data_IF_787643696058
#
_entry.id   IF_787643696058
#
_cell.length_a   1.000
_cell.length_b   1.000
_cell.length_c   1.000
_cell.angle_alpha   90.00
_cell.angle_beta   90.00
_cell.angle_gamma   90.00
#
_symmetry.space_group_name_H-M   'P 1'
#
loop_
_entity.id
_entity.type
_entity.pdbx_description
1 polymer ?
#
# COMPACT_ATOMS: atom_id res chain seq x y z
N UNK A 1 -23.61 22.00 -38.99
CA UNK A 1 -22.43 23.03 -38.69
C UNK A 1 -21.12 22.88 -38.72
N UNK A 2 -20.33 23.19 -39.97
CA UNK A 2 -19.02 22.58 -39.49
C UNK A 2 -18.19 24.37 -39.05
N UNK A 3 -17.30 23.93 -38.50
CA UNK A 3 -16.35 25.13 -38.44
C UNK A 3 -14.39 24.60 -38.68
N UNK A 4 -13.76 24.79 -39.36
CA UNK A 4 -12.81 24.52 -39.96
C UNK A 4 -11.15 24.33 -38.97
N UNK A 5 -10.90 23.31 -39.21
CA UNK A 5 -9.47 22.79 -39.16
C UNK A 5 -8.53 24.14 -40.04
N UNK A 6 -7.09 24.37 -39.30
CA UNK A 6 -5.69 25.01 -40.18
C UNK A 6 -5.85 26.24 -39.52
N UNK A 7 -4.84 26.08 -38.60
CA UNK A 7 -3.29 26.70 -38.48
C UNK A 7 -1.93 25.81 -37.85
N UNK A 8 -1.26 25.06 -38.65
CA UNK A 8 0.19 25.36 -39.64
C UNK A 8 1.03 25.72 -38.16
N UNK A 9 1.47 24.26 -38.33
CA UNK A 9 3.76 24.13 -37.99
C UNK A 9 3.96 25.35 -37.92
N UNK A 10 4.78 25.41 -37.01
CA UNK A 10 6.78 25.98 -37.10
C UNK A 10 7.35 25.59 -35.69
N UNK A 11 8.37 25.63 -36.03
CA UNK A 11 9.20 24.48 -35.37
C UNK A 11 10.70 24.92 -34.71
N UNK A 12 10.85 24.34 -33.24
CA UNK A 12 12.46 24.18 -32.79
C UNK A 12 12.86 24.94 -31.93
N UNK A 13 12.95 25.52 -30.96
CA UNK A 13 14.53 25.97 -30.42
C UNK A 13 14.80 24.74 -29.18
N UNK A 14 15.78 23.79 -28.73
CA UNK A 14 16.09 23.31 -28.16
C UNK A 14 17.34 23.95 -27.39
N UNK A 15 17.34 23.95 -26.04
CA UNK A 15 18.55 24.25 -24.67
C UNK A 15 18.33 23.38 -23.92
N UNK A 16 18.82 22.02 -23.87
CA UNK A 16 20.10 21.79 -23.03
C UNK A 16 20.29 22.64 -21.90
N UNK A 17 20.39 21.41 -21.49
CA UNK A 17 21.55 20.91 -20.07
C UNK A 17 21.91 21.73 -18.97
N UNK A 18 21.52 21.84 -17.30
CA UNK A 18 22.17 21.67 -16.49
C UNK A 18 22.06 20.02 -15.35
N UNK A 19 22.94 19.01 -15.85
CA UNK A 19 23.54 18.76 -14.98
C UNK A 19 23.02 18.24 -13.51
N UNK A 20 22.57 16.89 -13.58
CA UNK A 20 23.87 16.17 -13.02
C UNK A 20 24.26 16.30 -11.56
N UNK A 21 23.21 16.55 -10.22
CA UNK A 21 23.36 15.17 -9.01
C UNK A 21 23.61 14.42 -8.69
N UNK A 22 24.49 12.98 -9.53
CA UNK A 22 24.41 11.68 -9.43
C UNK A 22 25.93 11.88 -8.94
N UNK A 23 25.26 10.38 -7.86
CA UNK A 23 26.53 9.49 -7.13
C UNK A 23 26.52 10.06 -5.70
N UNK A 24 26.16 8.95 -4.97
CA UNK A 24 27.18 7.85 -4.76
C UNK A 24 26.38 6.46 -4.28
N UNK A 25 27.41 5.66 -4.84
CA UNK A 25 26.84 4.31 -5.58
C UNK A 25 28.21 3.38 -4.83
N UNK A 26 27.64 2.59 -3.87
CA UNK A 26 28.31 1.56 -3.18
C UNK A 26 30.20 1.18 -3.12
N UNK A 27 30.37 0.40 -2.45
CA UNK A 27 30.57 -0.69 -2.14
C UNK A 27 31.06 -0.74 -0.40
N UNK A 28 30.52 -2.17 0.14
CA UNK A 28 31.02 -3.50 1.22
C UNK A 28 30.22 -4.04 1.39
N UNK A 29 29.94 -5.24 0.66
CA UNK A 29 29.82 -7.27 1.53
C UNK A 29 30.91 -7.14 2.08
N UNK A 30 31.61 -7.75 3.42
CA UNK A 30 32.22 -8.71 3.12
C UNK A 30 31.00 -10.04 4.02
N UNK A 31 31.43 -10.87 3.39
CA UNK A 31 31.68 -12.40 4.29
C UNK A 31 31.02 -12.90 5.47
N UNK A 32 30.38 -13.89 5.20
CA UNK A 32 30.23 -14.68 5.90
C UNK A 32 31.14 -15.60 7.38
N UNK A 33 30.75 -15.63 8.65
CA UNK A 33 31.61 -16.17 9.35
C UNK A 33 30.51 -16.73 9.82
N UNK A 34 31.06 -18.22 10.26
CA UNK A 34 30.37 -19.53 10.62
C UNK A 34 31.19 -19.57 12.01
N UNK A 35 30.78 -19.59 13.15
CA UNK A 35 31.50 -19.87 14.36
C UNK A 35 30.15 -19.77 15.70
N UNK A 36 29.18 -21.10 16.00
CA UNK A 36 29.69 -22.09 16.57
C UNK A 36 29.30 -21.85 17.99
N UNK A 37 28.92 -22.97 18.55
CA UNK A 37 28.11 -23.10 19.69
C UNK A 37 29.14 -22.19 21.12
N UNK A 38 28.68 -21.77 22.54
CA UNK A 38 28.58 -22.66 23.90
C UNK A 38 27.86 -22.05 24.78
N UNK A 39 27.35 -23.15 25.95
CA UNK A 39 27.29 -22.90 27.04
C UNK A 39 25.46 -22.68 27.16
N UNK A 40 24.74 -24.27 27.33
CA UNK A 40 23.95 -24.25 28.73
C UNK A 40 23.94 -23.52 29.48
N UNK A 41 21.96 -23.51 29.87
CA UNK A 41 21.41 -23.37 31.12
C UNK A 41 20.16 -24.64 30.89
N UNK A 42 19.95 -25.03 31.83
CA UNK A 42 18.75 -26.01 32.51
C UNK A 42 17.60 -25.12 31.78
N UNK A 43 16.41 -26.21 31.18
CA UNK A 43 15.30 -25.66 30.92
C UNK A 43 14.21 -25.74 32.04
N UNK A 44 13.39 -24.21 32.23
CA UNK A 44 12.29 -24.36 32.94
C UNK A 44 11.32 -24.97 32.29
N UNK A 45 10.71 -25.99 32.68
CA UNK A 45 9.88 -27.35 32.52
C UNK A 45 8.46 -26.63 32.33
N UNK A 46 7.90 -26.66 30.91
CA UNK A 46 6.51 -26.23 30.75
C UNK A 46 5.99 -27.00 31.55
N UNK A 47 5.26 -26.52 32.73
CA UNK A 47 3.93 -26.29 32.90
C UNK A 47 2.88 -26.55 31.81
N UNK A 48 1.94 -27.17 31.32
CA UNK A 48 1.05 -27.72 30.60
C UNK A 48 0.32 -26.71 31.04
N UNK A 49 0.39 -25.49 30.57
CA UNK A 49 -1.16 -24.71 30.04
C UNK A 49 -2.23 -25.13 29.76
N UNK A 50 -3.67 -25.33 29.72
CA UNK A 50 -4.99 -25.59 29.39
C UNK A 50 -4.53 -24.88 28.27
N UNK A 51 -5.36 -25.82 27.15
CA UNK A 51 -5.53 -25.22 25.93
C UNK A 51 -6.14 -23.92 25.99
N UNK A 52 -6.14 -22.93 25.72
CA UNK A 52 -6.81 -21.68 25.43
C UNK A 52 -7.89 -21.90 24.50
N UNK A 53 -8.63 -22.05 25.13
CA UNK A 53 -10.05 -22.39 23.83
C UNK A 53 -9.92 -21.09 22.21
N UNK A 54 -9.53 -22.09 21.35
CA UNK A 54 -9.15 -21.42 20.08
C UNK A 54 -9.74 -19.87 19.85
N UNK A 55 -8.84 -19.52 19.24
CA UNK A 55 -9.49 -18.59 17.98
C UNK A 55 -9.99 -19.33 17.02
N UNK A 56 -11.65 -18.88 17.06
CA UNK A 56 -12.01 -19.83 15.93
C UNK A 56 -11.45 -19.34 14.65
N UNK A 57 -11.24 -20.77 13.48
CA UNK A 57 -10.10 -20.33 12.57
C UNK A 57 -11.05 -19.10 11.49
N UNK A 58 -10.46 -17.68 11.93
CA UNK A 58 -11.02 -16.48 11.12
C UNK A 58 -11.17 -17.46 9.60
N UNK A 59 -12.26 -17.27 8.74
CA UNK A 59 -12.96 -17.58 8.24
C UNK A 59 -11.49 -16.73 6.90
N UNK A 60 -11.00 -17.61 6.27
CA UNK A 60 -9.66 -16.69 6.09
C UNK A 60 -10.13 -15.60 4.62
N UNK A 61 -10.46 -14.58 4.74
CA UNK A 61 -11.19 -13.56 3.93
C UNK A 61 -10.03 -13.59 2.77
N UNK A 62 -10.53 -14.11 1.68
CA UNK A 62 -9.04 -13.40 0.69
C UNK A 62 -8.84 -12.38 0.13
N UNK A 63 -7.61 -12.01 -0.55
CA UNK A 63 -7.39 -10.66 -1.05
C UNK A 63 -8.86 -9.80 -1.50
N UNK A 64 -8.50 -8.96 -1.89
CA UNK A 64 -9.02 -8.08 -2.44
C UNK A 64 -8.97 -8.57 -4.36
N UNK A 65 -8.13 -8.79 -4.40
CA UNK A 65 -6.95 -9.21 -5.94
C UNK A 65 -7.87 -10.93 -6.05
N UNK A 66 -7.85 -10.97 -5.48
CA UNK A 66 -8.38 -12.83 -5.74
C UNK A 66 -10.07 -12.19 -5.95
N UNK A 67 -11.23 -11.25 -4.86
CA UNK A 67 -12.28 -11.41 -4.87
C UNK A 67 -12.74 -10.72 -6.46
N UNK A 68 -11.83 -9.97 -6.95
CA UNK A 68 -12.01 -8.99 -7.83
C UNK A 68 -11.33 -8.89 -8.75
N UNK A 69 -10.15 -9.14 -8.84
CA UNK A 69 -9.11 -9.16 -9.77
C UNK A 69 -8.19 -7.84 -9.25
N UNK A 70 -7.07 -8.01 -10.37
CA UNK A 70 -6.27 -7.40 -9.63
C UNK A 70 -6.32 -5.43 -10.17
N UNK A 71 -6.72 -5.31 -11.18
CA UNK A 71 -7.21 -3.90 -12.16
C UNK A 71 -8.49 -3.36 -10.64
N UNK A 72 -9.50 -4.13 -10.71
CA UNK A 72 -10.16 -3.51 -9.59
C UNK A 72 -9.90 -3.26 -8.43
N UNK A 73 -9.27 -4.42 -7.46
CA UNK A 73 -8.98 -3.85 -6.27
C UNK A 73 -7.61 -3.12 -6.22
N UNK A 74 -6.49 -2.58 -7.09
CA UNK A 74 -6.02 -1.47 -7.45
C UNK A 74 -6.52 -0.33 -7.44
N UNK A 75 -7.61 -0.16 -8.34
CA UNK A 75 -8.67 0.78 -8.43
C UNK A 75 -9.23 0.87 -6.88
N UNK A 76 -9.55 0.32 -6.08
CA UNK A 76 -10.76 0.46 -5.07
C UNK A 76 -9.07 0.93 -4.04
N UNK A 77 -7.97 0.23 -3.94
CA UNK A 77 -6.95 0.33 -3.02
C UNK A 77 -6.12 2.37 -3.14
N UNK A 78 -6.39 2.69 -4.43
CA UNK A 78 -5.99 3.47 -5.16
C UNK A 78 -7.25 5.04 -4.62
N UNK A 79 -8.46 4.76 -4.32
CA UNK A 79 -9.53 5.74 -3.75
C UNK A 79 -8.75 5.53 -2.48
N UNK A 80 -8.97 4.46 -1.97
CA UNK A 80 -8.78 4.56 -0.45
C UNK A 80 -7.78 5.48 0.22
N UNK A 81 -6.50 5.29 -0.25
CA UNK A 81 -5.23 6.27 -0.19
C UNK A 81 -5.78 7.71 -0.53
N UNK A 82 -6.64 7.87 -1.21
CA UNK A 82 -6.78 9.78 -1.75
C UNK A 82 -7.84 9.87 -1.19
N UNK A 83 -8.81 9.25 0.08
CA UNK A 83 -9.58 9.49 1.34
C UNK A 83 -8.96 9.20 2.75
N UNK A 84 -8.40 8.45 2.90
CA UNK A 84 -7.65 8.03 3.94
C UNK A 84 -6.56 9.15 4.80
N UNK A 85 -7.21 9.81 5.71
CA UNK A 85 -6.52 10.85 6.86
C UNK A 85 -5.21 9.87 7.31
N UNK A 86 -5.21 8.55 7.30
CA UNK A 86 -4.39 7.75 8.10
C UNK A 86 -2.49 7.69 7.52
N UNK A 87 -1.78 7.49 8.16
CA UNK A 87 -0.09 7.53 7.84
C UNK A 87 -0.16 6.17 7.73
N UNK A 88 -0.66 5.12 7.71
CA UNK A 88 -0.45 3.77 7.19
C UNK A 88 -2.04 3.27 7.13
N UNK A 89 -2.73 3.40 6.41
CA UNK A 89 -3.95 2.64 6.17
C UNK A 89 -4.03 1.36 5.84
N UNK A 90 -5.15 0.59 5.79
CA UNK A 90 -4.97 -0.57 5.09
C UNK A 90 -5.47 -0.41 3.44
N UNK A 91 -4.87 0.69 2.87
CA UNK A 91 -5.35 0.53 1.00
C UNK A 91 -4.23 -0.30 0.56
N UNK A 92 -4.58 -1.46 0.82
CA UNK A 92 -3.45 -2.35 -0.02
C UNK A 92 -4.44 -3.52 -0.97
N UNK A 93 -4.51 -3.93 -2.15
CA UNK A 93 -5.50 -5.03 -2.84
C UNK A 93 -4.98 -6.32 -2.55
N UNK A 94 -3.65 -6.67 -1.51
CA UNK A 94 -3.60 -8.03 -0.66
C UNK A 94 -4.23 -8.20 0.78
N UNK A 95 -5.35 -7.17 0.96
CA UNK A 95 -6.30 -7.11 1.98
C UNK A 95 -7.83 -7.67 1.18
N UNK A 96 -8.50 -8.23 1.79
CA UNK A 96 -9.66 -8.32 2.19
C UNK A 96 -10.53 -7.13 1.92
N UNK A 97 -11.50 -7.01 0.35
CA UNK A 97 -12.27 -5.89 -0.25
C UNK A 97 -13.09 -5.09 0.81
N UNK A 98 -13.35 -6.35 1.72
CA UNK A 98 -14.67 -5.30 2.58
C UNK A 98 -13.28 -4.32 3.98
N UNK A 99 -12.74 -4.63 3.80
CA UNK A 99 -11.50 -4.17 4.79
C UNK A 99 -11.37 -2.77 4.45
N UNK A 100 -10.64 -2.99 2.88
CA UNK A 100 -10.52 -1.64 2.22
C UNK A 100 -11.56 -0.68 2.01
N UNK A 101 -12.89 -1.32 1.50
CA UNK A 101 -14.00 -0.45 1.65
C UNK A 101 -14.79 0.10 3.26
N UNK A 102 -14.00 -0.69 4.10
CA UNK A 102 -14.65 -0.07 5.32
C UNK A 102 -13.60 1.13 5.47
N UNK A 103 -12.44 1.10 5.04
CA UNK A 103 -11.36 2.48 5.58
C UNK A 103 -12.38 3.73 4.81
N UNK A 104 -12.99 3.60 3.46
CA UNK A 104 -12.88 4.50 2.02
C UNK A 104 -14.10 5.10 3.33
N UNK A 105 -15.43 4.31 3.93
CA UNK A 105 -16.45 4.66 4.26
C UNK A 105 -16.33 5.31 5.76
N UNK A 106 -14.96 4.65 6.61
CA UNK A 106 -15.05 5.43 7.43
C UNK A 106 -14.49 6.91 7.62
N UNK A 107 -13.57 6.98 6.25
CA UNK A 107 -12.56 7.89 5.99
C UNK A 107 -13.87 9.06 5.33
N UNK A 108 -15.06 8.70 4.37
CA UNK A 108 -15.80 10.02 3.54
C UNK A 108 -16.54 10.07 4.76
N UNK A 109 -16.90 9.05 5.63
CA UNK A 109 -18.10 9.85 7.03
C UNK A 109 -17.10 11.02 7.64
N UNK A 110 -15.78 10.82 8.19
CA UNK A 110 -15.20 11.76 9.06
C UNK A 110 -14.82 12.89 7.83
N UNK A 111 -14.71 13.10 6.58
CA UNK A 111 -15.01 14.02 5.42
C UNK A 111 -16.41 14.70 5.57
N UNK A 112 -16.96 13.83 5.64
CA UNK A 112 -18.49 14.60 5.64
C UNK A 112 -19.01 15.64 7.09
N UNK A 113 -18.52 15.24 8.06
CA UNK A 113 -18.14 15.70 9.33
C UNK A 113 -17.52 17.18 9.46
N UNK A 114 -16.52 17.19 9.13
CA UNK A 114 -15.61 18.33 8.67
C UNK A 114 -16.09 19.36 7.34
N UNK A 115 -16.73 19.28 6.34
CA UNK A 115 -17.47 20.26 5.25
C UNK A 115 -17.11 19.66 3.99
N UNK A 116 -15.52 19.51 4.37
CA UNK A 116 -14.82 19.54 2.85
C UNK A 116 -14.38 18.32 2.39
N UNK A 117 -15.53 17.45 1.61
CA UNK A 117 -16.22 15.60 1.42
C UNK A 117 -15.02 16.13 -0.17
N UNK A 118 -13.96 15.11 -0.30
CA UNK A 118 -13.05 14.65 -1.10
C UNK A 118 -14.19 13.88 -2.40
N UNK A 119 -13.93 14.16 -3.72
CA UNK A 119 -14.66 14.04 -5.39
C UNK A 119 -14.83 12.26 -4.71
N UNK A 120 -13.72 11.60 -4.64
CA UNK A 120 -13.68 10.28 -4.43
C UNK A 120 -14.72 9.23 -3.03
N UNK A 121 -15.23 10.79 -2.46
CA UNK A 121 -15.97 9.76 -1.50
C UNK A 121 -17.66 10.31 -2.11
N UNK A 122 -17.68 10.06 -3.57
CA UNK A 122 -19.14 10.17 -4.25
C UNK A 122 -18.81 8.95 -5.10
N UNK A 123 -18.06 8.04 -5.39
CA UNK A 123 -18.06 6.94 -6.14
C UNK A 123 -19.08 5.67 -6.26
#
# INVERSE_FOLDING_TARGET
MSRPFRRLIAPFAALALLTACQQAEEPAAPAAETSAAEATAPEPTPTASPPTPGLLPGTEVGSCAEERGQAAAQALADQCRQVSPATRPPCNPANPCALIQGEIDRACALWAEDGDVPAECAA
#
